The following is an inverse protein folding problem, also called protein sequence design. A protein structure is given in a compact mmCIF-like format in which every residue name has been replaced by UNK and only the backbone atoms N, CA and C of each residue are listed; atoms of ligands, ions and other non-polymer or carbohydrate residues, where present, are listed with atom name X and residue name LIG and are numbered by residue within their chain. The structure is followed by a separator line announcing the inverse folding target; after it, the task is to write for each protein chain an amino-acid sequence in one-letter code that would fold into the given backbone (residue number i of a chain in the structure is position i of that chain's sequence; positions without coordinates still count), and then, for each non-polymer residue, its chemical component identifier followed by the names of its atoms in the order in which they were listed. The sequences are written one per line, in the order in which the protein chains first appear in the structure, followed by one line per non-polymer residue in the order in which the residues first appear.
data_IF_230142799796
#
_entry.id   IF_230142799796
#
_cell.length_a   1.000
_cell.length_b   1.000
_cell.length_c   1.000
_cell.angle_alpha   90.00
_cell.angle_beta   90.00
_cell.angle_gamma   90.00
#
_symmetry.space_group_name_H-M   'P 1'
#
loop_
_entity.id
_entity.type
_entity.pdbx_description
1 polymer ?
#
# COMPACT_ATOMS: atom_id res chain seq x y z
N UNK A 1 105.06 6.90 -10.79
CA UNK A 1 103.05 6.62 -9.84
C UNK A 1 102.41 7.55 -11.01
N UNK A 2 101.16 7.13 -11.10
CA UNK A 2 100.15 7.39 -12.51
C UNK A 2 99.48 8.90 -12.10
N UNK A 3 99.59 9.53 -12.57
CA UNK A 3 98.73 10.79 -12.57
C UNK A 3 97.35 10.63 -12.68
N UNK A 4 96.51 10.79 -11.64
CA UNK A 4 94.47 10.64 -11.76
C UNK A 4 94.30 11.67 -12.47
N UNK A 5 94.12 11.40 -13.70
CA UNK A 5 92.94 12.03 -14.73
C UNK A 5 91.64 12.88 -13.81
N UNK A 6 90.98 13.61 -13.79
CA UNK A 6 89.84 14.07 -13.20
C UNK A 6 88.95 13.78 -14.12
N UNK A 7 88.06 13.03 -13.76
CA UNK A 7 86.80 12.74 -14.53
C UNK A 7 85.94 13.97 -14.58
N UNK A 8 85.64 14.72 -15.60
CA UNK A 8 84.78 15.98 -15.86
C UNK A 8 83.52 15.33 -15.60
N UNK A 9 83.07 15.09 -14.50
CA UNK A 9 81.67 15.61 -14.49
C UNK A 9 80.86 16.55 -15.91
N UNK A 10 81.05 15.63 -16.51
CA UNK A 10 79.44 16.51 -17.73
C UNK A 10 78.40 16.90 -16.83
N UNK A 11 78.44 17.73 -16.57
CA UNK A 11 77.14 18.60 -16.12
C UNK A 11 76.39 18.95 -17.41
N UNK A 12 75.60 17.49 -17.91
CA UNK A 12 74.75 17.89 -19.13
C UNK A 12 73.35 18.55 -18.21
N UNK A 13 73.00 19.71 -19.06
CA UNK A 13 72.12 20.44 -19.10
C UNK A 13 71.07 20.17 -19.72
N UNK A 14 69.54 20.34 -19.16
CA UNK A 14 68.32 19.73 -20.04
C UNK A 14 68.27 20.53 -21.28
N UNK A 15 68.24 20.03 -22.34
CA UNK A 15 67.62 21.05 -23.61
C UNK A 15 66.00 21.32 -23.77
N UNK A 16 66.45 22.77 -24.41
CA UNK A 16 65.08 23.48 -24.51
C UNK A 16 63.58 22.77 -24.59
N UNK A 17 64.22 21.34 -25.96
CA UNK A 17 63.22 20.76 -26.52
C UNK A 17 62.94 19.65 -25.53
N UNK A 18 63.46 19.07 -25.01
CA UNK A 18 63.58 18.27 -23.63
C UNK A 18 62.36 18.79 -22.90
N UNK A 19 62.79 19.99 -22.57
CA UNK A 19 61.64 20.45 -21.41
C UNK A 19 60.29 20.92 -21.74
N UNK A 20 60.19 21.11 -22.92
CA UNK A 20 58.60 21.13 -23.84
C UNK A 20 58.34 20.04 -23.99
N UNK A 21 58.60 19.27 -24.35
CA UNK A 21 58.76 18.09 -24.46
C UNK A 21 58.04 17.15 -23.25
N UNK A 22 58.98 16.86 -22.56
CA UNK A 22 58.24 17.19 -20.94
C UNK A 22 57.20 17.47 -20.58
N UNK A 23 57.09 18.71 -20.83
CA UNK A 23 56.18 19.69 -20.18
C UNK A 23 54.34 19.37 -21.52
N UNK A 24 54.96 18.85 -22.42
CA UNK A 24 53.43 18.52 -23.71
C UNK A 24 53.07 17.34 -22.86
N UNK A 25 54.13 16.19 -22.69
CA UNK A 25 53.46 14.97 -21.86
C UNK A 25 52.81 14.82 -20.93
N UNK A 26 53.51 15.96 -19.61
CA UNK A 26 53.00 15.81 -18.43
C UNK A 26 51.78 16.24 -18.18
N UNK A 27 51.20 17.03 -19.41
CA UNK A 27 50.28 18.12 -18.93
C UNK A 27 49.10 16.74 -19.68
N UNK A 28 49.24 16.42 -21.13
CA UNK A 28 48.41 15.01 -21.61
C UNK A 28 48.38 13.86 -20.26
N UNK A 29 48.88 13.65 -19.80
CA UNK A 29 48.91 12.61 -18.33
C UNK A 29 47.80 13.17 -17.47
N UNK A 30 48.31 14.49 -16.83
CA UNK A 30 47.59 15.35 -15.84
C UNK A 30 46.04 15.52 -16.46
N UNK A 31 45.88 15.94 -17.79
CA UNK A 31 44.49 16.13 -18.39
C UNK A 31 43.40 14.40 -18.12
N UNK A 32 44.23 13.30 -18.75
CA UNK A 32 43.90 11.98 -18.22
C UNK A 32 43.58 12.05 -17.51
N UNK A 33 44.23 11.82 -16.37
CA UNK A 33 44.00 11.67 -14.63
C UNK A 33 43.03 12.41 -14.05
N UNK A 34 43.11 13.88 -14.89
CA UNK A 34 41.90 14.32 -14.03
C UNK A 34 40.77 14.26 -14.80
N UNK A 35 39.84 13.68 -15.78
CA UNK A 35 39.02 13.11 -16.69
C UNK A 35 38.89 12.01 -15.58
N UNK A 36 39.86 11.22 -15.52
CA UNK A 36 39.28 9.78 -14.74
C UNK A 36 38.52 10.12 -13.38
N UNK A 37 39.87 11.31 -12.50
CA UNK A 37 39.27 11.27 -11.30
C UNK A 37 37.73 11.95 -11.23
N UNK A 38 37.91 13.18 -11.87
CA UNK A 38 36.51 13.56 -12.14
C UNK A 38 34.96 12.81 -12.74
N UNK A 39 35.30 11.73 -13.41
CA UNK A 39 34.60 10.38 -13.56
C UNK A 39 34.01 10.01 -12.39
N UNK A 40 34.94 9.42 -11.62
CA UNK A 40 35.18 8.55 -10.41
C UNK A 40 34.21 9.31 -9.20
N UNK A 41 34.40 10.65 -8.95
CA UNK A 41 34.06 11.79 -8.26
C UNK A 41 32.63 11.84 -8.89
N UNK A 42 32.48 12.49 -9.68
CA UNK A 42 30.74 11.72 -9.88
C UNK A 42 30.37 10.59 -10.07
N UNK A 43 30.61 9.64 -10.62
CA UNK A 43 29.96 8.44 -10.41
C UNK A 43 29.20 7.58 -8.76
N UNK A 44 30.62 8.61 -8.11
CA UNK A 44 30.13 8.37 -6.50
C UNK A 44 29.02 8.96 -5.94
N UNK A 45 29.07 10.59 -6.14
CA UNK A 45 27.89 11.05 -5.84
C UNK A 45 26.43 10.52 -6.54
N UNK A 46 26.69 10.58 -8.09
CA UNK A 46 25.59 9.47 -8.20
C UNK A 46 25.18 8.28 -7.75
N UNK A 47 26.04 7.29 -7.14
CA UNK A 47 25.29 6.08 -5.92
C UNK A 47 24.95 6.40 -4.95
N UNK A 48 25.71 7.78 -4.25
CA UNK A 48 25.05 7.92 -3.15
C UNK A 48 23.81 8.74 -2.88
N UNK A 49 23.13 9.36 -3.91
CA UNK A 49 21.71 9.95 -3.82
C UNK A 49 20.77 8.56 -4.60
N UNK A 50 20.94 7.93 -5.52
CA UNK A 50 20.37 6.41 -5.98
C UNK A 50 20.44 5.76 -4.43
N UNK A 51 21.00 5.35 -3.87
CA UNK A 51 21.52 4.72 -2.54
C UNK A 51 20.37 5.22 -1.39
N UNK A 52 20.28 6.74 -1.29
CA UNK A 52 19.71 7.36 -0.28
C UNK A 52 18.13 7.22 -0.57
N UNK A 53 17.92 7.23 -1.95
CA UNK A 53 16.47 7.24 -2.40
C UNK A 53 16.27 5.64 -2.62
N UNK A 54 16.94 5.10 -2.88
CA UNK A 54 16.33 3.64 -2.28
C UNK A 54 16.39 3.27 -0.84
N UNK A 55 16.66 3.77 -0.37
CA UNK A 55 16.65 3.37 1.42
C UNK A 55 15.40 4.12 2.21
N UNK A 56 14.72 5.37 1.65
CA UNK A 56 14.05 5.98 1.91
C UNK A 56 12.64 4.91 1.29
N UNK A 57 13.11 4.67 0.19
CA UNK A 57 11.38 3.94 -0.55
C UNK A 57 11.18 2.64 -0.16
N UNK A 58 12.46 2.27 0.51
CA UNK A 58 12.34 0.90 1.05
C UNK A 58 11.96 0.92 2.71
N UNK A 59 12.24 2.27 3.37
CA UNK A 59 11.40 2.33 4.90
C UNK A 59 10.26 2.82 4.32
N UNK A 60 9.49 3.30 3.18
CA UNK A 60 8.45 3.63 3.22
C UNK A 60 7.55 2.36 2.86
N UNK A 61 8.32 1.31 1.74
CA UNK A 61 7.58 0.10 1.35
C UNK A 61 7.15 -0.74 3.06
N UNK A 62 8.18 -1.12 3.76
CA UNK A 62 8.34 -2.06 4.62
C UNK A 62 6.91 -1.42 5.80
N UNK A 63 6.72 0.34 6.06
CA UNK A 63 5.84 0.99 6.92
C UNK A 63 4.52 0.12 6.29
N UNK A 64 4.76 -0.01 4.74
CA UNK A 64 3.20 -0.04 4.34
C UNK A 64 2.83 -1.77 4.56
N UNK A 65 3.97 -2.49 3.86
CA UNK A 65 4.02 -4.13 4.20
C UNK A 65 3.77 -4.72 5.77
N UNK A 66 4.21 -3.84 6.87
CA UNK A 66 4.05 -3.87 8.07
C UNK A 66 2.37 -3.77 8.34
N UNK A 67 2.24 -2.39 7.96
CA UNK A 67 0.90 -1.92 8.38
C UNK A 67 -0.54 -3.49 7.48
N UNK A 68 -0.06 -3.54 6.32
CA UNK A 68 -0.95 -4.42 5.29
C UNK A 68 -0.87 -5.55 6.37
N UNK A 69 0.23 -6.73 6.64
CA UNK A 69 -0.04 -7.61 7.44
C UNK A 69 -0.31 -7.61 8.74
N UNK A 70 -0.38 -6.10 9.52
CA UNK A 70 -1.34 -6.00 10.88
C UNK A 70 -2.59 -6.09 10.25
N UNK A 71 -3.07 -6.30 9.29
CA UNK A 71 -4.38 -5.91 8.86
C UNK A 71 -5.42 -6.79 9.71
N UNK A 72 -6.79 -6.57 10.12
CA UNK A 72 -7.51 -6.77 10.89
C UNK A 72 -9.09 -7.21 10.25
N UNK A 73 -9.90 -8.41 10.31
CA UNK A 73 -10.70 -8.79 9.99
C UNK A 73 -11.77 -9.66 10.74
N UNK A 74 -13.17 -9.38 10.96
CA UNK A 74 -13.94 -9.97 11.71
C UNK A 74 -15.19 -10.48 11.05
N UNK A 75 -15.77 -12.11 10.73
CA UNK A 75 -16.61 -12.51 10.30
C UNK A 75 -17.97 -11.60 10.61
N UNK A 76 -17.78 -11.32 11.90
CA UNK A 76 -19.26 -10.76 12.68
C UNK A 76 -19.68 -9.21 12.69
N UNK A 77 -18.72 -8.40 11.80
CA UNK A 77 -18.89 -7.33 11.65
C UNK A 77 -18.18 -6.71 10.18
N UNK A 78 -18.32 -7.20 8.77
CA UNK A 78 -17.43 -7.86 7.85
C UNK A 78 -17.75 -6.24 7.24
N UNK A 79 -18.62 -5.60 6.73
CA UNK A 79 -18.95 -4.00 6.54
C UNK A 79 -17.75 -3.55 7.37
N UNK A 80 -17.70 -3.79 8.59
CA UNK A 80 -16.45 -1.98 9.13
C UNK A 80 -14.86 -2.82 9.07
N UNK A 81 -14.63 -3.90 8.28
CA UNK A 81 -13.14 -4.39 8.34
C UNK A 81 -12.84 -4.80 7.23
N UNK A 82 -13.91 -4.62 6.06
CA UNK A 82 -13.40 -5.07 4.83
C UNK A 82 -12.26 -3.88 3.99
N UNK A 83 -11.46 -4.67 3.35
CA UNK A 83 -10.83 -3.70 2.26
C UNK A 83 -10.97 -2.93 1.43
N UNK A 84 -10.74 -1.46 1.21
CA UNK A 84 -11.42 -0.47 -0.11
C UNK A 84 -9.78 -0.14 -0.86
N UNK A 85 -10.02 -0.42 -2.32
CA UNK A 85 -9.21 0.18 -3.29
C UNK A 85 -10.23 1.20 -4.01
N UNK A 86 -9.94 2.03 -4.63
CA UNK A 86 -10.05 3.06 -5.10
C UNK A 86 -8.62 3.24 -6.54
N UNK A 87 -8.97 2.94 -7.50
CA UNK A 87 -7.63 2.73 -8.31
C UNK A 87 -7.40 4.04 -9.20
N UNK A 88 -7.25 5.21 -8.42
CA UNK A 88 -6.87 6.34 -8.99
C UNK A 88 -5.56 6.36 -10.21
N UNK A 89 -5.78 6.77 -11.18
CA UNK A 89 -4.82 7.12 -12.06
C UNK A 89 -4.01 5.17 -12.61
N UNK A 90 -4.39 4.12 -11.96
CA UNK A 90 -4.59 2.69 -12.34
C UNK A 90 -3.27 2.19 -12.21
N UNK A 91 -2.87 1.53 -12.78
CA UNK A 91 -0.55 1.26 -12.68
C UNK A 91 -0.07 2.26 -13.31
N UNK A 92 -0.33 3.18 -13.20
CA UNK A 92 0.74 4.06 -14.10
C UNK A 92 1.77 4.61 -13.33
N UNK A 93 2.75 5.11 -13.46
CA UNK A 93 3.83 5.64 -12.62
C UNK A 93 3.34 6.69 -11.89
N UNK A 94 2.31 7.74 -12.48
CA UNK A 94 1.68 8.75 -12.02
C UNK A 94 0.63 8.17 -11.14
N UNK A 95 0.04 6.95 -10.52
CA UNK A 95 -0.85 5.98 -9.83
C UNK A 95 -0.78 7.13 -8.51
N UNK A 96 -2.57 6.97 -7.83
CA UNK A 96 -2.46 7.62 -6.83
C UNK A 96 -3.63 6.39 -6.19
N UNK A 97 -3.69 5.78 -6.42
CA UNK A 97 -4.04 4.26 -5.82
C UNK A 97 -5.11 5.02 -4.36
N UNK A 98 -6.15 4.72 -3.79
CA UNK A 98 -5.84 5.12 -2.39
C UNK A 98 -6.55 3.27 -1.81
N UNK A 99 -6.27 2.93 -0.72
CA UNK A 99 -6.29 1.46 -0.39
C UNK A 99 -6.36 2.05 1.14
N UNK A 100 -7.15 1.37 2.13
CA UNK A 100 -7.86 1.48 3.68
C UNK A 100 -8.15 0.34 3.76
N UNK A 101 -7.81 -0.34 4.76
CA UNK A 101 -7.94 -1.05 5.82
C UNK A 101 -7.91 -0.99 7.42
N UNK A 102 -8.40 -1.84 8.01
CA UNK A 102 -8.04 -1.82 9.56
C UNK A 102 -7.34 -2.53 9.76
N UNK A 103 -6.25 -2.16 10.69
CA UNK A 103 -5.29 -2.54 10.97
C UNK A 103 -5.28 -2.29 12.56
N UNK A 104 -3.98 -3.42 13.00
CA UNK A 104 -3.86 -2.95 15.02
C UNK A 104 -2.57 -2.50 14.87
N UNK A 105 -1.50 -2.49 13.78
CA UNK A 105 -0.15 -2.14 13.65
C UNK A 105 -0.14 -0.66 14.02
N UNK A 106 1.39 -0.23 14.62
CA UNK A 106 1.48 1.47 14.69
C UNK A 106 2.09 1.93 13.39
N UNK A 107 2.15 1.11 12.55
CA UNK A 107 3.53 1.57 10.99
C UNK A 107 2.31 3.16 10.40
N UNK A 108 2.93 3.66 10.21
CA UNK A 108 2.58 5.14 9.73
C UNK A 108 2.38 6.29 10.57
N UNK A 109 1.90 5.46 12.09
CA UNK A 109 1.47 6.26 12.88
C UNK A 109 2.08 7.54 13.30
N UNK A 110 2.23 8.65 13.68
CA UNK A 110 2.97 9.79 14.65
C UNK A 110 3.08 9.24 15.68
N UNK A 111 3.85 9.39 16.58
CA UNK A 111 4.22 8.57 17.84
C UNK A 111 3.29 9.37 18.80
N UNK A 112 2.41 10.67 18.52
CA UNK A 112 1.35 11.19 19.49
C UNK A 112 0.12 10.77 19.12
N UNK A 113 0.20 9.99 18.13
CA UNK A 113 -1.28 9.41 17.47
C UNK A 113 -2.40 8.88 18.45
N UNK A 114 -3.23 9.45 18.94
CA UNK A 114 -4.22 8.43 19.99
C UNK A 114 -4.81 7.04 19.60
N UNK A 115 -4.42 6.71 18.59
CA UNK A 115 -4.37 5.37 17.45
C UNK A 115 -3.42 4.27 17.48
N UNK A 116 -2.78 4.15 18.61
CA UNK A 116 -1.24 3.77 18.88
C UNK A 116 -1.28 2.44 19.58
N UNK A 117 -2.82 2.37 19.65
CA UNK A 117 -3.34 1.49 20.59
C UNK A 117 -4.98 0.70 19.88
N UNK A 118 -5.01 -0.50 20.34
CA UNK A 118 -6.78 -1.02 19.32
C UNK A 118 -6.00 -0.82 18.14
N UNK A 119 -7.36 -0.99 17.78
CA UNK A 119 -8.09 -1.30 16.04
C UNK A 119 -8.08 0.63 15.65
N UNK A 120 -7.78 0.67 14.71
CA UNK A 120 -8.15 1.69 13.71
C UNK A 120 -7.94 1.25 12.33
N UNK A 121 -8.51 2.17 11.31
CA UNK A 121 -8.71 2.16 9.61
C UNK A 121 -7.76 3.12 9.46
N UNK A 122 -6.91 2.59 8.77
CA UNK A 122 -5.87 3.59 7.92
C UNK A 122 -6.05 3.94 6.32
N UNK A 123 -5.81 4.69 5.78
CA UNK A 123 -6.09 5.35 4.27
C UNK A 123 -4.12 5.82 3.84
N UNK A 124 -3.86 5.01 2.84
CA UNK A 124 -2.72 5.31 2.03
C UNK A 124 -3.33 5.86 0.80
N UNK A 125 -2.39 6.65 0.16
CA UNK A 125 -2.94 7.23 -1.49
C UNK A 125 -1.52 8.25 -1.12
N UNK A 126 -1.51 8.67 -2.78
CA UNK A 126 -0.27 9.85 -3.02
C UNK A 126 -1.31 11.03 -3.16
N UNK A 127 -0.94 12.04 -2.65
CA UNK A 127 -1.31 13.42 -2.93
C UNK A 127 -0.89 14.35 -3.27
N UNK A 128 -1.12 15.66 -3.46
CA UNK A 128 -0.38 17.08 -4.14
C UNK A 128 0.43 16.87 -5.40
N UNK A 129 0.53 17.65 -5.81
CA UNK A 129 1.51 17.94 -7.53
C UNK A 129 3.13 18.51 -7.11
N UNK A 130 3.80 18.28 -8.21
CA UNK A 130 5.28 18.61 -8.33
C UNK A 130 5.97 18.22 -7.30
N UNK A 131 6.44 19.39 -6.67
CA UNK A 131 7.76 19.33 -5.24
C UNK A 131 7.16 18.60 -4.16
N UNK A 132 5.25 18.92 -3.86
CA UNK A 132 4.73 18.62 -2.68
C UNK A 132 4.09 17.01 -2.33
N UNK A 133 4.14 16.54 -4.04
CA UNK A 133 3.77 15.23 -4.68
C UNK A 133 4.39 14.21 -3.36
N UNK A 134 3.65 13.30 -2.63
CA UNK A 134 4.03 12.33 -1.60
C UNK A 134 3.06 11.64 -0.93
N UNK A 135 3.47 10.42 -0.93
CA UNK A 135 2.78 9.33 0.04
C UNK A 135 1.53 10.14 1.57
N UNK A 136 0.64 10.14 1.37
CA UNK A 136 -0.34 10.66 2.43
C UNK A 136 -0.60 9.08 2.98
N UNK A 137 -1.13 9.45 4.35
CA UNK A 137 -1.56 8.45 5.33
C UNK A 137 -2.80 9.39 6.04
N UNK A 138 -3.46 8.46 6.65
CA UNK A 138 -4.79 8.94 7.10
C UNK A 138 -5.10 7.75 8.16
N UNK A 139 -5.61 8.29 9.57
CA UNK A 139 -5.97 7.51 10.42
C UNK A 139 -7.37 7.69 11.01
N UNK A 140 -8.41 6.84 11.53
CA UNK A 140 -9.36 7.46 12.32
C UNK A 140 -10.12 5.77 12.82
N UNK A 141 -10.87 6.07 13.60
CA UNK A 141 -11.77 4.91 14.55
C UNK A 141 -12.50 4.18 13.48
N UNK A 142 -12.03 2.38 13.52
CA UNK A 142 -13.06 2.07 12.74
C UNK A 142 -14.50 1.73 12.92
N UNK A 143 -15.03 1.74 13.76
CA UNK A 143 -16.36 1.61 13.66
C UNK A 143 -17.11 3.58 13.59
N UNK A 144 -16.29 4.30 12.72
CA UNK A 144 -17.37 5.56 12.30
C UNK A 144 -18.23 5.15 10.95
N UNK A 145 -19.10 5.09 10.78
CA UNK A 145 -20.17 4.84 10.26
C UNK A 145 -20.16 5.68 8.71
N UNK A 146 -19.68 7.27 8.86
CA UNK A 146 -19.75 8.08 8.17
C UNK A 146 -18.41 8.79 8.34
N UNK A 147 -17.13 8.65 7.66
CA UNK A 147 -16.47 10.03 7.38
C UNK A 147 -15.99 10.62 6.58
N UNK A 148 -16.03 11.80 6.46
CA UNK A 148 -15.65 12.94 5.62
C UNK A 148 -14.18 12.83 5.72
N UNK A 149 -13.78 12.75 4.36
CA UNK A 149 -12.05 12.62 3.90
C UNK A 149 -11.33 13.65 4.53
N UNK A 150 -11.97 15.14 3.89
CA UNK A 150 -11.32 16.22 4.77
C UNK A 150 -11.47 16.41 6.15
N UNK A 151 -12.10 15.88 6.83
CA UNK A 151 -12.62 15.69 8.20
C UNK A 151 -11.17 15.31 8.75
N UNK A 152 -10.43 14.24 8.27
CA UNK A 152 -9.13 13.34 8.80
C UNK A 152 -7.93 14.13 8.59
N UNK A 153 -7.46 13.97 9.79
CA UNK A 153 -5.90 14.00 10.38
C UNK A 153 -4.79 13.34 8.79
N UNK A 154 -4.35 14.37 7.91
CA UNK A 154 -3.20 13.58 7.58
C UNK A 154 -1.89 14.28 7.17
N UNK A 155 -1.01 13.52 7.00
CA UNK A 155 0.29 13.53 7.03
C UNK A 155 0.77 12.69 5.98
N UNK A 156 2.04 13.58 5.59
CA UNK A 156 2.21 13.26 4.40
C UNK A 156 3.68 12.09 5.29
N UNK A 157 3.64 10.96 4.66
CA UNK A 157 4.66 9.40 5.62
C UNK A 157 5.69 9.40 4.46
N UNK A 158 6.03 9.43 2.76
CA UNK A 158 7.06 9.83 2.29
C UNK A 158 6.45 10.67 1.24
N UNK A 159 7.48 11.71 1.50
CA UNK A 159 7.69 12.99 0.10
C UNK A 159 8.18 12.50 -1.11
N UNK A 160 9.20 11.56 -0.95
CA UNK A 160 10.12 10.98 -2.32
C UNK A 160 9.18 10.29 -3.02
N UNK A 161 7.93 9.94 -2.71
CA UNK A 161 7.33 8.73 -3.33
C UNK A 161 6.36 9.43 -4.18
N UNK A 162 6.39 9.32 -5.74
CA UNK A 162 5.76 10.29 -6.71
C UNK A 162 4.38 9.30 -7.14
N UNK A 163 4.32 7.80 -7.28
CA UNK A 163 3.41 7.18 -7.20
C UNK A 163 2.91 5.81 -6.22
N UNK A 164 1.88 5.40 -6.31
CA UNK A 164 1.37 4.53 -5.66
C UNK A 164 0.74 3.49 -6.63
N UNK A 165 0.65 2.61 -6.55
CA UNK A 165 -0.50 1.20 -7.27
C UNK A 165 -0.49 0.31 -6.57
N UNK A 166 -1.81 -0.16 -5.98
CA UNK A 166 -2.35 -1.40 -5.77
C UNK A 166 -2.57 -2.18 -6.34
N UNK A 167 -2.78 -3.25 -6.13
CA UNK A 167 -3.53 -4.19 -7.14
C UNK A 167 -3.58 -5.78 -6.14
N UNK A 168 -4.44 -6.57 -6.82
CA UNK A 168 -4.81 -7.87 -6.00
C UNK A 168 -4.53 -8.68 -7.10
N UNK A 169 -4.41 -10.12 -6.47
CA UNK A 169 -4.44 -11.00 -7.14
C UNK A 169 -5.90 -11.71 -7.16
N UNK A 170 -5.99 -11.84 -8.44
CA UNK A 170 -7.62 -12.88 -8.94
C UNK A 170 -7.20 -14.57 -9.19
N UNK A 171 -7.62 -15.39 -8.42
CA UNK A 171 -6.80 -16.60 -8.25
C UNK A 171 -8.48 -17.40 -9.00
N UNK A 172 -9.32 -16.92 -9.58
CA UNK A 172 -10.37 -17.27 -10.42
C UNK A 172 -9.80 -16.79 -11.44
N UNK A 173 -9.51 -15.94 -12.66
CA UNK A 173 -8.96 -15.41 -13.75
C UNK A 173 -7.52 -15.80 -13.72
N UNK A 174 -6.72 -15.88 -12.91
CA UNK A 174 -5.31 -15.85 -12.71
C UNK A 174 -4.89 -14.67 -13.12
N UNK A 175 -4.98 -13.58 -12.57
CA UNK A 175 -4.12 -12.35 -12.95
C UNK A 175 -4.42 -11.08 -11.95
N UNK A 176 -3.73 -10.31 -12.62
CA UNK A 176 -3.41 -9.36 -11.21
C UNK A 176 -4.96 -8.01 -12.24
N UNK A 177 -5.41 -7.82 -11.00
CA UNK A 177 -6.89 -6.91 -10.99
C UNK A 177 -6.76 -5.49 -9.78
N UNK A 178 -7.30 -4.78 -10.37
CA UNK A 178 -7.43 -3.47 -9.51
C UNK A 178 -8.76 -2.95 -9.29
N UNK A 179 -10.02 -4.28 -10.30
CA UNK A 179 -11.11 -3.59 -9.67
C UNK A 179 -11.99 -4.63 -8.09
N UNK A 180 -11.65 -4.11 -7.27
CA UNK A 180 -12.18 -4.91 -5.55
C UNK A 180 -13.00 -4.17 -5.53
N UNK A 181 -14.87 -5.07 -5.90
CA UNK A 181 -15.58 -5.25 -5.56
C UNK A 181 -16.56 -5.75 -3.96
N UNK A 182 -15.21 -6.77 -3.92
CA UNK A 182 -15.95 -7.49 -2.33
C UNK A 182 -15.15 -6.61 -0.80
N UNK A 183 -15.78 -5.43 -0.63
CA UNK A 183 -15.38 -4.38 0.25
C UNK A 183 -15.62 -4.99 1.50
N UNK A 184 -16.46 -5.64 1.64
CA UNK A 184 -16.57 -6.31 3.06
C UNK A 184 -15.40 -7.45 3.64
N UNK A 185 -14.97 -7.74 2.54
CA UNK A 185 -13.54 -8.70 2.46
C UNK A 185 -12.00 -8.45 2.79
N UNK A 186 -11.33 -9.08 2.72
CA UNK A 186 -9.28 -8.56 2.60
C UNK A 186 -9.40 -9.24 1.10
N UNK A 187 -8.72 -9.07 0.27
CA UNK A 187 -8.10 -9.82 -0.88
C UNK A 187 -6.65 -10.57 -0.15
N UNK A 188 -6.30 -12.10 -0.27
CA UNK A 188 -5.49 -12.69 -0.19
C UNK A 188 -4.02 -12.36 -0.56
N UNK A 189 -4.01 -11.98 -1.62
CA UNK A 189 -2.58 -11.59 -1.93
C UNK A 189 -2.81 -9.97 -2.97
N UNK A 190 -1.65 -9.18 -2.50
CA UNK A 190 -1.11 -7.53 -2.86
C UNK A 190 -0.60 -7.55 -3.51
N UNK A 191 -0.21 -6.79 -4.71
CA UNK A 191 0.61 -6.50 -5.38
C UNK A 191 0.94 -4.67 -5.27
N UNK A 192 1.53 -4.16 -4.19
CA UNK A 192 1.69 -3.08 -3.87
C UNK A 192 2.99 -2.52 -4.89
N UNK A 193 3.23 -1.53 -5.60
CA UNK A 193 4.32 -0.97 -6.05
C UNK A 193 3.69 0.87 -5.87
N UNK A 194 5.72 1.60 -5.01
CA UNK A 194 5.97 2.51 -4.94
C UNK A 194 6.81 3.31 -6.20
N UNK A 195 6.49 3.95 -6.66
CA UNK A 195 7.01 4.88 -7.75
C UNK A 195 7.62 6.21 -7.29
N UNK A 196 9.03 6.04 -7.00
CA UNK A 196 9.98 7.49 -6.62
C UNK A 196 9.97 8.49 -7.69
N UNK A 197 10.06 9.57 -6.94
CA UNK A 197 10.30 10.99 -7.32
C UNK A 197 11.58 10.68 -8.40
N UNK A 198 11.57 11.34 -9.77
CA UNK A 198 12.75 11.05 -10.45
C UNK A 198 13.89 11.92 -9.87
N UNK A 199 14.88 11.84 -10.13
CA UNK A 199 16.01 12.49 -9.64
C UNK A 199 16.91 13.00 -11.26
N UNK A 200 17.12 14.49 -11.18
CA UNK A 200 17.89 14.84 -12.31
C UNK A 200 18.83 14.25 -13.15
N UNK A 201 19.61 13.48 -12.14
CA UNK A 201 20.57 12.72 -12.70
C UNK A 201 20.90 11.19 -13.34
N UNK A 202 19.23 10.53 -12.77
CA UNK A 202 19.03 9.38 -13.51
C UNK A 202 18.20 9.84 -14.60
N UNK A 203 17.89 8.80 -15.76
CA UNK A 203 16.48 9.09 -16.87
C UNK A 203 15.52 8.14 -16.47
N UNK A 204 15.68 7.09 -15.14
CA UNK A 204 14.80 6.33 -14.90
C UNK A 204 14.02 6.66 -13.45
N UNK A 205 13.17 6.03 -13.42
CA UNK A 205 12.29 6.29 -12.01
C UNK A 205 12.72 4.57 -11.27
N UNK A 206 12.87 4.92 -10.06
CA UNK A 206 12.88 3.81 -8.83
C UNK A 206 11.48 3.15 -8.45
N UNK A 207 10.89 2.22 -8.95
CA UNK A 207 9.63 1.34 -9.20
C UNK A 207 10.53 0.42 -7.88
N UNK A 208 9.70 0.38 -6.40
CA UNK A 208 9.99 -0.73 -5.54
C UNK A 208 8.64 -1.46 -5.41
N UNK A 209 8.56 -2.90 -5.83
CA UNK A 209 7.65 -3.67 -5.65
C UNK A 209 8.00 -4.87 -4.82
N UNK A 210 6.41 -5.01 -4.05
CA UNK A 210 6.64 -6.24 -3.10
C UNK A 210 5.33 -7.17 -3.29
N UNK A 211 5.29 -8.39 -2.88
CA UNK A 211 3.86 -8.87 -2.73
C UNK A 211 3.87 -9.19 -1.49
N UNK A 212 2.46 -8.91 -0.63
CA UNK A 212 1.55 -9.09 0.24
C UNK A 212 0.81 -9.92 0.67
N UNK A 213 0.80 -11.43 1.24
CA UNK A 213 -0.28 -12.07 1.57
C UNK A 213 -0.62 -11.28 2.94
N UNK A 214 -2.09 -11.43 3.08
CA UNK A 214 -3.43 -11.32 4.17
C UNK A 214 -3.51 -12.58 4.70
N UNK A 215 -2.79 -12.89 5.38
CA UNK A 215 -3.36 -14.14 6.55
C UNK A 215 -4.41 -14.63 7.02
N UNK A 216 -5.21 -13.44 7.39
CA UNK A 216 -6.58 -13.03 8.01
C UNK A 216 -7.45 -12.92 7.49
N UNK A 217 -7.27 -12.95 5.70
CA UNK A 217 -8.04 -12.93 4.71
C UNK A 217 -9.05 -14.12 4.55
N UNK A 218 -10.45 -13.89 4.45
CA UNK A 218 -11.52 -15.37 4.24
C UNK A 218 -10.76 -15.85 3.03
N UNK A 219 -11.25 -17.19 2.90
CA UNK A 219 -11.51 -17.81 1.86
C UNK A 219 -12.20 -17.40 1.24
N UNK A 220 -12.76 -16.41 0.56
CA UNK A 220 -13.47 -15.83 -0.66
C UNK A 220 -14.50 -17.04 -1.16
N UNK A 221 -15.45 -17.37 -0.74
CA UNK A 221 -15.96 -18.80 -1.31
C UNK A 221 -15.84 -18.19 -2.80
N UNK A 222 -15.18 -19.49 -3.80
CA UNK A 222 -14.92 -19.46 -4.99
C UNK A 222 -16.58 -19.33 -5.20
N UNK A 223 -17.06 -18.52 -6.07
CA UNK A 223 -18.67 -18.86 -6.49
C UNK A 223 -19.34 -20.44 -6.45
N UNK A 224 -19.90 -20.58 -6.06
CA UNK A 224 -20.27 -22.03 -6.03
C UNK A 224 -20.11 -22.38 -7.64
N UNK A 225 -19.60 -23.06 -8.08
CA UNK A 225 -19.77 -23.54 -9.64
C UNK A 225 -21.19 -23.85 -9.96
N UNK A 226 -22.12 -23.11 -9.79
CA UNK A 226 -23.68 -23.38 -10.75
C UNK A 226 -22.98 -23.81 -12.12
N UNK A 227 -22.60 -24.82 -12.17
CA UNK A 227 -22.30 -25.63 -13.78
C UNK A 227 -23.62 -25.26 -14.29
N UNK A 228 -23.16 -24.43 -15.48
CA UNK A 228 -24.23 -24.20 -16.37
C UNK A 228 -23.99 -25.07 -17.30
N UNK A 229 -24.46 -25.88 -17.29
CA UNK A 229 -24.65 -27.74 -18.04
C UNK A 229 -25.53 -27.87 -16.89
N UNK A 230 -27.16 -27.48 -17.11
CA UNK A 230 -28.00 -28.74 -18.22
C UNK A 230 -29.09 -27.94 -18.39
N UNK A 231 -28.99 -27.11 -19.00
CA UNK A 231 -30.75 -27.04 -20.29
C UNK A 231 -30.41 -26.52 -21.20
N UNK A 232 -29.27 -26.89 -22.07
CA UNK A 232 -29.15 -27.12 -23.79
C UNK A 232 -29.19 -28.33 -24.10
N UNK A 233 -29.14 -29.55 -23.64
CA UNK A 233 -28.40 -30.64 -23.87
C UNK A 233 -29.89 -31.33 -24.26
N UNK A 234 -30.64 -31.08 -23.56
CA UNK A 234 -32.47 -32.26 -23.46
C UNK A 234 -33.50 -31.69 -24.65
N UNK A 235 -33.35 -30.68 -25.64
CA UNK A 235 -33.95 -30.74 -26.72
C UNK A 235 -33.59 -30.96 -27.71
N UNK A 236 -32.24 -31.56 -28.01
CA UNK A 236 -31.67 -32.02 -29.35
C UNK A 236 -31.51 -33.64 -29.32
N UNK A 237 -32.64 -34.63 -28.78
CA UNK A 237 -32.64 -35.82 -28.90
C UNK A 237 -34.11 -36.45 -29.28
N UNK A 238 -35.02 -35.62 -29.64
CA UNK A 238 -35.98 -35.97 -29.78
C UNK A 238 -37.11 -35.49 -30.91
N UNK A 239 -36.09 -35.45 -31.82
CA UNK A 239 -36.48 -34.71 -33.30
C UNK A 239 -36.08 -35.52 -34.41
N UNK A 240 -35.67 -36.79 -34.46
CA UNK A 240 -35.43 -37.40 -35.72
C UNK A 240 -36.07 -38.93 -34.94
N UNK A 241 -36.92 -39.76 -34.92
CA UNK A 241 -37.55 -40.40 -35.46
C UNK A 241 -39.42 -40.46 -34.91
N UNK A 242 -39.90 -40.28 -35.78
CA UNK A 242 -41.47 -40.49 -35.83
C UNK A 242 -41.96 -39.86 -37.25
N UNK A 243 -41.60 -40.42 -38.78
CA UNK A 243 -42.31 -40.40 -39.67
C UNK A 243 -43.63 -41.26 -39.71
N UNK A 244 -44.96 -41.42 -39.91
CA UNK A 244 -46.20 -42.37 -40.18
C UNK A 244 -47.08 -41.74 -39.55
N UNK A 245 -47.71 -40.93 -40.82
CA UNK A 245 -48.73 -41.39 -41.51
C UNK A 245 -50.83 -41.23 -40.97
N UNK A 246 -51.27 -39.97 -41.81
CA UNK A 246 -52.46 -40.44 -41.57
C UNK A 246 -53.80 -40.24 -40.37
N UNK A 247 -53.95 -38.97 -40.56
CA UNK A 247 -55.73 -38.75 -40.90
C UNK A 247 -56.61 -38.09 -40.60
N UNK A 248 -57.51 -36.84 -41.11
CA UNK A 248 -58.62 -35.38 -40.69
C UNK A 248 -59.99 -36.07 -40.40
N UNK A 249 -60.70 -35.30 -40.17
CA UNK A 249 -60.96 -34.12 -39.79
C UNK A 249 -61.84 -33.78 -38.83
N UNK A 250 -62.12 -32.40 -37.92
CA UNK A 250 -62.97 -31.58 -38.27
C UNK A 250 -64.03 -31.04 -37.23
N UNK A 251 -64.27 -29.11 -37.44
CA UNK A 251 -65.42 -28.92 -36.62
C UNK A 251 -64.71 -28.43 -35.32
N UNK A 252 -65.08 -27.15 -34.57
CA UNK A 252 -66.35 -26.28 -34.85
C UNK A 252 -66.35 -24.69 -34.29
N UNK A 253 -66.48 -23.74 -34.47
CA UNK A 253 -66.20 -22.06 -33.72
C UNK A 253 -67.17 -22.20 -32.63
N UNK A 254 -67.43 -20.71 -32.25
CA UNK A 254 -67.30 -20.01 -31.04
C UNK A 254 -68.59 -20.04 -30.39
N UNK A 255 -67.93 -18.34 -29.60
CA UNK A 255 -69.22 -18.04 -28.52
C UNK A 255 -69.41 -18.36 -26.94
N UNK A 256 -69.72 -17.04 -26.15
CA UNK A 256 -69.64 -15.44 -26.02
C UNK A 256 -70.37 -15.56 -24.73
N UNK A 257 -69.92 -14.33 -23.92
CA UNK A 257 -70.17 -13.59 -22.83
C UNK A 257 -70.38 -14.14 -21.83
N UNK A 258 -70.88 -13.90 -20.57
CA UNK A 258 -70.85 -11.60 -19.80
C UNK A 258 -70.49 -11.95 -18.60
N UNK A 259 -69.80 -10.77 -18.08
CA UNK A 259 -70.66 -9.82 -17.32
C UNK A 259 -70.15 -9.72 -15.96
N UNK A 260 -69.44 -8.85 -15.49
CA UNK A 260 -69.42 -7.33 -14.86
C UNK A 260 -69.99 -8.16 -12.90
N UNK A 261 -69.39 -7.15 -12.13
CA UNK A 261 -68.86 -7.10 -10.72
C UNK A 261 -70.22 -7.12 -9.92
N UNK A 262 -69.88 -6.51 -8.17
CA UNK A 262 -69.55 -5.40 -7.68
C UNK A 262 -68.60 -5.94 -6.24
N UNK A 263 -68.75 -5.30 -5.16
CA UNK A 263 -67.43 -4.11 -4.62
C UNK A 263 -67.18 -4.56 -3.16
N UNK A 264 -66.25 -3.87 -2.76
CA UNK A 264 -65.49 -2.96 -1.71
C UNK A 264 -65.56 -3.56 -0.36
N UNK A 265 -64.93 -2.93 0.72
CA UNK A 265 -64.29 -3.12 1.96
C UNK A 265 -63.87 -3.73 2.73
N UNK A 266 -62.80 -3.75 3.39
CA UNK A 266 -62.00 -2.79 4.88
C UNK A 266 -61.08 -3.02 5.22
N UNK A 267 -60.23 -1.85 5.18
CA UNK A 267 -59.08 -2.57 6.35
C UNK A 267 -59.53 -2.95 7.92
N UNK A 268 -58.39 -3.65 8.31
CA UNK A 268 -57.80 -3.25 9.46
C UNK A 268 -56.57 -4.42 9.83
N UNK A 269 -55.48 -4.32 10.04
CA UNK A 269 -54.62 -4.55 11.39
C UNK A 269 -55.17 -5.81 12.61
N UNK A 270 -54.36 -6.66 12.90
CA UNK A 270 -53.26 -7.07 14.15
C UNK A 270 -52.12 -7.82 13.98
N UNK A 271 -51.10 -8.12 15.00
CA UNK A 271 -50.73 -9.02 14.88
C UNK A 271 -50.75 -10.33 16.09
N UNK A 272 -49.88 -10.83 15.90
CA UNK A 272 -49.55 -11.75 17.19
C UNK A 272 -48.49 -11.64 17.83
N UNK A 273 -47.82 -10.94 18.92
CA UNK A 273 -46.20 -11.58 19.63
C UNK A 273 -46.64 -12.43 20.23
N UNK A 274 -45.26 -13.42 20.25
CA UNK A 274 -45.35 -14.20 21.28
C UNK A 274 -44.04 -14.07 21.61
N UNK A 275 -43.75 -14.10 23.03
CA UNK A 275 -42.14 -14.18 23.69
C UNK A 275 -42.31 -14.93 25.08
N UNK A 276 -41.40 -16.23 25.02
CA UNK A 276 -41.14 -16.57 25.99
C UNK A 276 -40.17 -15.85 27.34
N UNK A 277 -40.40 -16.55 28.44
CA UNK A 277 -39.97 -15.94 29.56
C UNK A 277 -38.85 -16.40 30.02
N UNK A 278 -37.47 -15.96 30.91
CA UNK A 278 -36.37 -16.20 31.05
C UNK A 278 -36.58 -16.94 32.17
N UNK A 279 -35.55 -18.08 32.54
CA UNK A 279 -34.86 -19.11 33.78
C UNK A 279 -33.98 -18.54 33.84
N UNK A 280 -33.65 -18.97 35.14
CA UNK A 280 -32.41 -18.77 36.11
C UNK A 280 -31.04 -17.74 36.29
N UNK A 281 -31.09 -17.68 37.42
CA UNK A 281 -30.19 -16.95 38.40
C UNK A 281 -29.06 -18.56 38.86
N UNK A 282 -27.81 -18.06 38.77
CA UNK A 282 -26.60 -19.01 39.48
C UNK A 282 -25.59 -18.21 40.08
N UNK A 283 -25.94 -18.78 41.42
CA UNK A 283 -24.53 -18.69 42.35
C UNK A 283 -23.91 -19.26 42.44
N UNK A 284 -22.51 -18.76 43.05
CA UNK A 284 -21.68 -19.87 43.37
C UNK A 284 -20.34 -19.65 42.49
N UNK A 285 -18.78 -18.91 43.36
CA UNK A 285 -18.03 -19.53 43.65
C UNK A 285 -16.81 -19.05 42.67
N UNK A 286 -15.69 -17.87 43.36
CA UNK A 286 -14.41 -17.45 42.97
C UNK A 286 -13.31 -18.44 43.85
N UNK A 287 -12.25 -18.48 43.28
CA UNK A 287 -11.17 -18.92 43.93
C UNK A 287 -9.96 -17.94 44.30
N UNK A 288 -9.82 -17.66 45.33
CA UNK A 288 -8.46 -17.44 45.52
C UNK A 288 -7.44 -17.00 45.14
N UNK A 289 -6.79 -15.69 45.03
CA UNK A 289 -5.42 -15.58 44.44
C UNK A 289 -4.68 -15.00 45.88
N UNK A 290 -3.42 -15.62 45.58
CA UNK A 290 -2.26 -15.20 46.77
C UNK A 290 -1.69 -13.89 45.97
N UNK A 291 -1.56 -12.96 47.04
CA UNK A 291 -0.14 -11.27 47.08
C UNK A 291 0.81 -11.36 46.19
N UNK A 292 1.16 -10.61 45.63
CA UNK A 292 2.49 -10.69 45.02
C UNK A 292 3.17 -9.73 45.83
N UNK A 293 4.34 -10.39 45.76
CA UNK A 293 5.39 -9.87 46.75
C UNK A 293 6.30 -8.43 45.87
N UNK A 294 5.76 -6.75 46.29
CA UNK A 294 6.86 -6.32 46.15
C UNK A 294 7.99 -5.95 45.87
N UNK A 295 9.07 -5.88 45.24
CA UNK A 295 10.66 -5.46 45.57
C UNK A 295 11.11 -4.10 45.44
N UNK A 296 11.94 -3.31 45.88
CA UNK A 296 12.17 -2.08 46.21
C UNK A 296 13.18 -1.66 44.43
N UNK A 297 12.62 -0.26 45.05
CA UNK A 297 12.29 0.53 43.35
C UNK A 297 14.77 0.99 43.47
N UNK A 298 14.59 0.82 41.84
CA UNK A 298 16.02 1.22 41.71
C UNK A 298 15.76 2.71 40.81
N UNK A 299 16.37 3.93 41.54
CA UNK A 299 16.63 5.47 41.23
C UNK A 299 17.78 5.04 39.77
N UNK A 300 17.11 5.95 39.14
CA UNK A 300 18.23 6.35 37.84
C UNK A 300 19.28 7.17 38.78
N UNK A 301 20.16 7.14 38.45
CA UNK A 301 21.66 8.79 38.63
C UNK A 301 21.06 9.37 37.57
N UNK A 302 21.38 10.92 38.12
CA UNK A 302 21.33 12.02 36.69
C UNK A 302 22.37 11.99 36.17
N UNK A 303 21.91 12.43 34.81
CA UNK A 303 23.31 13.13 34.09
C UNK A 303 22.92 14.44 33.92
N UNK A 304 24.35 15.22 33.68
CA UNK A 304 24.36 16.93 33.94
C UNK A 304 23.51 17.67 32.83
N UNK A 305 23.40 18.95 32.80
CA UNK A 305 22.83 19.51 32.50
C UNK A 305 23.83 20.21 31.17
N UNK A 306 23.53 20.46 30.32
CA UNK A 306 24.45 20.96 29.24
C UNK A 306 23.71 22.70 29.04
N UNK A 307 24.68 23.36 29.19
CA UNK A 307 24.68 25.03 29.86
C UNK A 307 24.27 25.67 28.38
N UNK A 308 23.24 25.89 27.57
CA UNK A 308 22.78 26.39 26.87
C UNK A 308 22.97 28.25 26.78
N UNK A 309 24.11 28.90 26.29
CA UNK A 309 24.45 30.23 26.37
C UNK A 309 23.19 30.97 25.65
N UNK A 310 23.44 32.54 26.46
CA UNK A 310 22.85 33.50 26.48
C UNK A 310 22.60 33.89 24.70
N UNK A 311 21.62 34.30 24.12
CA UNK A 311 21.18 35.34 22.57
C UNK A 311 21.40 36.49 23.19
N UNK A 312 22.00 37.43 23.10
CA UNK A 312 21.31 38.93 23.21
C UNK A 312 20.77 39.68 22.25
N UNK A 313 19.63 40.13 22.81
CA UNK A 313 18.47 41.25 22.44
C UNK A 313 19.23 42.42 21.10
N UNK A 314 19.07 42.69 19.84
CA UNK A 314 19.15 43.40 19.50
C UNK A 314 18.31 44.37 19.31
N UNK A 315 17.89 45.53 19.61
CA UNK A 315 16.26 46.79 20.07
C UNK A 315 16.39 47.23 18.83
N UNK A 316 15.14 47.90 18.81
CA UNK A 316 14.65 48.96 17.92
C UNK A 316 15.16 50.10 17.80
N UNK A 317 15.08 50.44 16.74
CA UNK A 317 14.42 51.97 15.48
C UNK A 317 15.41 53.35 16.46
N UNK A 318 15.32 54.31 15.33
CA UNK A 318 14.55 54.89 14.81
C UNK A 318 14.62 54.39 13.54
#
# INVERSE_FOLDING_TARGET
MPRRRPSQCSRAGFTFIELILALAIFSLVATMSGGIFWSITKAWNRGGEMLEQLQYGDFAMEQLVTALRGAAWFPSKPEAFGFWLDPIGGASRGAANEISWVTSGTAFLPPDSPFQHGLHRISVTVEGGGANRGLVVRAWPHLTEEVKPGSIESWVAAPEVEGFSCEWYDFEDDNWSQDWEFTNSLPKLLRVTLTMRKRKDFNENLEIQRLVELEVAPDLPGQERRARSDARGSRRREREEGEGDSARPSAETPAEATGQPPPGRTSATNLPSRRFGPSRSTDGSAPNQPPIRRSPGVRPRGSPGIRFGDTPQQGAQP
#
